data_IF_338507419215
#
_entry.id   IF_338507419215
#
_cell.length_a   1.000
_cell.length_b   1.000
_cell.length_c   1.000
_cell.angle_alpha   90.00
_cell.angle_beta   90.00
_cell.angle_gamma   90.00
#
_symmetry.space_group_name_H-M   'P 1'
#
loop_
_entity.id
_entity.type
_entity.pdbx_description
1 polymer ?
#
# COMPACT_ATOMS: atom_id res chain seq x y z
N UNK A 1 5.91 -2.14 -17.80
CA UNK A 1 5.81 -3.62 -18.01
C UNK A 1 7.16 -3.99 -19.02
N UNK A 2 6.23 -4.20 -20.53
CA UNK A 2 7.49 -4.81 -21.27
C UNK A 2 9.05 -3.92 -21.30
N UNK A 3 8.73 -2.53 -21.70
CA UNK A 3 9.97 -1.80 -21.89
C UNK A 3 10.97 -2.32 -20.38
N UNK A 4 10.56 -2.31 -19.64
CA UNK A 4 11.16 -2.15 -18.23
C UNK A 4 11.60 -4.03 -17.70
N UNK A 5 11.04 -5.01 -18.52
CA UNK A 5 11.13 -5.97 -18.57
C UNK A 5 10.53 -6.64 -16.82
N UNK A 6 9.28 -6.13 -16.37
CA UNK A 6 8.64 -6.20 -15.14
C UNK A 6 7.11 -7.45 -15.39
N UNK A 7 7.98 -8.28 -14.00
CA UNK A 7 6.96 -9.16 -14.15
C UNK A 7 5.58 -9.63 -12.94
N UNK A 8 5.98 -8.34 -12.49
CA UNK A 8 4.89 -7.86 -11.48
C UNK A 8 5.33 -6.46 -10.33
N UNK A 9 4.37 -5.46 -10.15
CA UNK A 9 4.69 -4.59 -9.48
C UNK A 9 4.55 -4.89 -7.64
N UNK A 10 5.57 -4.54 -7.06
CA UNK A 10 4.91 -4.37 -5.56
C UNK A 10 4.92 -2.90 -5.11
N UNK A 11 3.71 -2.54 -4.91
CA UNK A 11 2.89 -0.90 -4.39
C UNK A 11 2.34 -1.15 -2.67
N UNK A 12 2.03 0.12 -2.44
CA UNK A 12 1.36 0.22 -1.12
C UNK A 12 0.02 -0.33 -1.91
N UNK A 13 -1.24 -0.44 -1.12
CA UNK A 13 -2.47 -0.83 -0.98
C UNK A 13 -3.09 0.79 -0.77
N UNK A 14 -2.95 1.15 -0.12
CA UNK A 14 -3.10 2.22 0.90
C UNK A 14 -2.22 3.64 0.98
N UNK A 15 -2.57 4.70 1.71
CA UNK A 15 -1.31 5.78 1.92
C UNK A 15 -0.81 5.58 3.24
N UNK A 16 -1.58 4.25 4.25
CA UNK A 16 -1.49 3.99 5.49
C UNK A 16 -2.10 2.80 6.20
N UNK A 17 -2.40 2.74 7.13
CA UNK A 17 -2.90 1.72 7.75
C UNK A 17 -3.99 1.65 7.49
N UNK A 18 -5.14 0.99 8.15
CA UNK A 18 -6.84 1.08 8.21
C UNK A 18 -7.32 2.50 8.89
N UNK A 19 -7.71 3.47 7.97
CA UNK A 19 -8.32 4.79 8.23
C UNK A 19 -9.36 4.42 9.47
N UNK A 20 -9.64 5.79 10.28
CA UNK A 20 -10.87 5.77 11.04
C UNK A 20 -12.28 5.95 10.09
N UNK A 21 -12.81 5.31 11.17
CA UNK A 21 -14.45 5.71 10.13
C UNK A 21 -14.89 6.92 9.78
N UNK A 22 -15.26 6.67 8.81
CA UNK A 22 -15.72 7.44 8.00
C UNK A 22 -14.36 8.64 7.07
N UNK A 23 -13.27 8.28 7.26
CA UNK A 23 -12.47 8.95 6.67
C UNK A 23 -11.71 8.83 5.94
N UNK A 24 -11.75 7.63 5.04
CA UNK A 24 -11.30 6.66 4.28
C UNK A 24 -11.67 7.66 2.44
N UNK A 25 -11.08 8.57 2.11
CA UNK A 25 -11.18 9.64 1.50
C UNK A 25 -11.12 9.30 -0.30
N UNK A 26 -9.17 8.43 -0.22
CA UNK A 26 -8.71 8.15 -0.95
C UNK A 26 -8.90 6.74 -1.73
N UNK A 27 -9.09 6.29 -2.71
CA UNK A 27 -8.81 4.79 -3.36
C UNK A 27 -7.92 4.51 -4.16
N UNK A 28 -7.36 5.42 -4.56
CA UNK A 28 -6.60 5.69 -5.57
C UNK A 28 -5.70 4.40 -6.22
N UNK A 29 -4.90 3.97 -5.17
CA UNK A 29 -3.92 3.09 -5.14
C UNK A 29 -4.32 1.87 -5.49
N UNK A 30 -6.27 1.39 -5.77
CA UNK A 30 -6.30 -0.04 -5.64
C UNK A 30 -7.79 0.60 -7.04
N UNK A 31 -7.94 2.02 -7.21
CA UNK A 31 -8.33 2.74 -8.22
C UNK A 31 -8.40 1.82 -9.62
N UNK A 32 -6.85 2.24 -9.74
CA UNK A 32 -6.65 1.90 -10.92
C UNK A 32 -5.97 0.90 -11.73
N UNK A 33 -5.80 -0.07 -10.93
CA UNK A 33 -5.68 -1.67 -11.46
C UNK A 33 -7.75 -2.35 -11.68
N UNK A 34 -8.29 -1.58 -10.93
CA UNK A 34 -10.05 -2.35 -11.67
C UNK A 34 -9.87 -1.30 -12.58
N UNK A 35 -9.64 -0.49 -13.22
CA UNK A 35 -9.81 0.55 -14.19
C UNK A 35 -8.87 -0.09 -15.74
N UNK A 36 -8.14 -0.95 -15.29
CA UNK A 36 -7.18 -1.52 -16.05
C UNK A 36 -7.81 -2.86 -16.39
N UNK A 37 -8.43 -3.53 -15.14
CA UNK A 37 -8.70 -5.17 -15.66
C UNK A 37 -7.09 -5.96 -14.95
N UNK A 38 -6.48 -4.98 -14.32
CA UNK A 38 -5.03 -6.04 -13.34
C UNK A 38 -5.80 -6.79 -12.30
N UNK A 39 -5.31 -7.73 -12.26
CA UNK A 39 -5.34 -8.45 -10.98
C UNK A 39 -4.04 -8.56 -9.95
N UNK A 40 -4.70 -8.26 -8.86
CA UNK A 40 -3.74 -7.97 -7.33
C UNK A 40 -4.20 -8.68 -6.71
N UNK A 41 -3.49 -8.75 -5.47
CA UNK A 41 -3.45 -9.03 -4.55
C UNK A 41 -2.94 -8.37 -3.66
N UNK A 42 -3.57 -8.79 -1.86
CA UNK A 42 -2.92 -7.94 -1.09
C UNK A 42 -2.71 -8.41 0.23
N UNK A 43 -1.66 -8.57 1.44
CA UNK A 43 -0.85 -9.28 2.12
C UNK A 43 -0.19 -8.51 3.19
N UNK A 44 -0.66 -8.88 4.30
CA UNK A 44 -0.07 -8.27 5.48
C UNK A 44 1.63 -8.51 5.58
N UNK A 45 2.26 -7.69 5.80
CA UNK A 45 4.11 -7.47 5.98
C UNK A 45 4.37 -7.88 6.89
N UNK A 46 3.58 -8.31 7.95
CA UNK A 46 4.12 -8.31 9.45
C UNK A 46 4.37 -7.11 10.18
N UNK A 47 5.26 -6.20 8.98
CA UNK A 47 5.48 -4.81 10.19
C UNK A 47 3.88 -4.59 10.65
N UNK A 48 3.88 -3.45 11.69
CA UNK A 48 2.69 -2.72 12.54
C UNK A 48 3.28 -1.16 12.63
N UNK A 49 2.16 -0.24 12.59
CA UNK A 49 2.74 0.80 12.70
C UNK A 49 3.19 0.81 13.96
N UNK A 50 3.88 1.91 14.83
CA UNK A 50 4.70 2.23 15.68
C UNK A 50 5.23 3.74 15.56
N UNK A 51 4.50 4.64 16.41
CA UNK A 51 4.95 6.29 16.89
C UNK A 51 6.49 6.58 16.97
N UNK A 52 7.34 5.23 17.23
CA UNK A 52 8.63 5.30 17.51
C UNK A 52 9.84 6.08 16.06
N UNK A 53 9.45 5.31 14.82
CA UNK A 53 9.50 5.16 13.50
C UNK A 53 9.00 5.95 12.06
N UNK A 54 7.38 5.57 13.14
CA UNK A 54 6.19 6.63 11.85
C UNK A 54 6.37 7.85 11.86
N UNK A 55 7.35 8.71 11.52
CA UNK A 55 7.63 9.96 11.93
C UNK A 55 8.07 10.57 10.48
N UNK A 56 7.35 12.08 10.22
CA UNK A 56 7.66 12.54 8.88
C UNK A 56 8.52 13.34 9.38
N UNK A 57 9.42 13.52 7.52
CA UNK A 57 10.21 14.12 7.45
C UNK A 57 10.23 15.44 7.29
N UNK A 58 10.94 16.41 8.62
CA UNK A 58 10.45 18.12 8.52
C UNK A 58 11.91 18.91 7.88
N UNK A 59 11.44 19.48 6.81
CA UNK A 59 9.96 19.99 6.49
C UNK A 59 8.60 19.28 6.01
N UNK A 60 7.41 19.23 6.48
CA UNK A 60 6.24 18.09 6.15
C UNK A 60 5.93 19.10 4.73
N UNK A 61 6.10 19.20 3.74
CA UNK A 61 5.34 20.10 2.34
C UNK A 61 4.14 19.15 1.57
N UNK A 62 3.30 19.44 1.88
CA UNK A 62 2.34 18.18 1.60
C UNK A 62 2.23 19.33 -0.32
N UNK A 63 1.68 18.30 -1.14
CA UNK A 63 2.42 18.14 -2.39
C UNK A 63 0.84 18.82 -3.37
N UNK A 64 -0.85 19.03 -2.43
CA UNK A 64 -1.60 19.37 -2.68
C UNK A 64 -2.31 19.66 -1.49
N UNK A 65 -3.79 20.35 -1.87
CA UNK A 65 -5.02 20.37 -0.67
C UNK A 65 -5.50 18.79 -0.33
N UNK A 66 -5.17 17.75 -1.18
CA UNK A 66 -5.71 16.51 -0.94
C UNK A 66 -4.64 15.31 0.00
N UNK A 67 -3.70 16.14 -0.41
CA UNK A 67 -2.35 15.51 0.39
C UNK A 67 -2.44 16.48 1.76
N UNK A 68 -2.70 17.19 2.20
CA UNK A 68 -2.13 17.80 3.13
C UNK A 68 -3.41 17.69 4.01
N UNK A 69 -4.76 16.92 3.78
CA UNK A 69 -5.71 16.60 4.02
C UNK A 69 -5.84 15.07 4.70
N UNK A 70 -4.81 13.80 4.12
CA UNK A 70 -4.48 12.74 4.10
C UNK A 70 -3.70 12.36 5.02
N UNK A 71 -2.23 14.13 5.16
CA UNK A 71 -1.33 13.87 6.63
C UNK A 71 -2.37 14.12 7.60
N UNK A 72 -3.06 15.63 7.36
CA UNK A 72 -4.55 15.10 8.95
C UNK A 72 -4.75 14.14 9.36
N UNK A 73 -5.22 13.33 8.76
CA UNK A 73 -5.72 12.25 9.17
C UNK A 73 -4.69 11.23 9.64
N UNK A 74 -3.58 11.13 9.72
CA UNK A 74 -2.62 10.28 9.98
C UNK A 74 -1.92 10.67 11.38
N UNK A 75 -2.28 9.89 12.50
CA UNK A 75 -1.86 10.02 13.76
C UNK A 75 -0.95 8.76 14.65
N UNK A 76 -0.30 8.56 14.63
CA UNK A 76 0.68 7.66 14.83
C UNK A 76 0.71 6.87 15.75
N UNK A 77 0.47 7.81 17.06
CA UNK A 77 0.00 7.08 18.61
C UNK A 77 -1.26 6.29 18.62
N UNK A 78 -2.49 7.20 17.76
CA UNK A 78 -3.61 6.18 17.29
C UNK A 78 -3.33 5.12 16.77
N UNK A 79 -2.61 4.98 15.46
CA UNK A 79 -2.74 4.00 14.91
C UNK A 79 -1.50 2.92 14.98
N UNK A 80 -1.08 2.66 16.46
CA UNK A 80 0.11 1.91 17.00
C UNK A 80 -0.61 0.67 17.08
N UNK A 81 0.29 -0.78 16.38
CA UNK A 81 -0.18 -1.95 15.97
C UNK A 81 -0.98 -1.90 14.95
N UNK A 82 -1.56 -1.46 14.25
CA UNK A 82 -2.10 -1.74 13.21
C UNK A 82 -1.14 -1.76 11.96
N UNK A 83 -1.93 -3.25 11.30
CA UNK A 83 -1.38 -4.11 10.75
C UNK A 83 -0.69 -2.81 8.96
N UNK A 84 0.26 -3.37 8.31
CA UNK A 84 1.12 -2.75 7.32
C UNK A 84 1.06 -3.39 6.18
N UNK A 85 0.40 -3.33 4.88
CA UNK A 85 0.04 -4.35 4.00
C UNK A 85 0.96 -3.54 2.41
N UNK A 86 1.03 -4.86 1.69
CA UNK A 86 1.64 -4.29 0.83
C UNK A 86 0.47 -5.06 -0.75
N UNK A 87 0.92 -4.89 -1.66
CA UNK A 87 0.29 -5.42 -3.13
C UNK A 87 0.92 -5.84 -3.72
N UNK A 88 0.94 -7.05 -4.65
CA UNK A 88 1.60 -7.52 -5.77
C UNK A 88 0.27 -7.17 -7.18
N UNK A 89 0.98 -6.48 -8.21
CA UNK A 89 -0.01 -6.46 -9.17
C UNK A 89 0.19 -7.12 -10.39
N UNK A 90 -0.28 -7.46 -11.29
CA UNK A 90 0.46 -8.56 -12.57
C UNK A 90 -0.46 -7.73 -13.96
N UNK A 91 -0.42 -7.86 -14.94
CA UNK A 91 -1.44 -7.31 -16.17
C UNK A 91 -2.05 -8.37 -16.45
N UNK A 92 -3.44 -7.81 -17.11
CA UNK A 92 -4.58 -8.89 -17.26
C UNK A 92 -4.08 -10.30 -17.93
N UNK A 93 -4.97 -10.94 -17.47
CA UNK A 93 -4.44 -12.69 -16.91
C UNK A 93 -3.79 -13.40 -16.13
N UNK A 94 -3.25 -12.88 -15.49
CA UNK A 94 -1.54 -13.45 -14.98
C UNK A 94 -2.08 -13.27 -13.74
N UNK A 95 -3.26 -13.70 -13.07
CA UNK A 95 -3.34 -14.20 -11.33
C UNK A 95 -2.94 -15.02 -10.73
N UNK A 96 -2.41 -16.49 -11.46
CA UNK A 96 -1.51 -17.41 -11.11
C UNK A 96 -0.08 -16.58 -10.39
N UNK A 97 0.16 -16.00 -11.91
CA UNK A 97 1.73 -15.48 -11.53
C UNK A 97 1.60 -14.39 -9.97
N UNK A 98 0.49 -13.81 -9.91
CA UNK A 98 0.25 -12.64 -8.75
C UNK A 98 0.22 -13.42 -7.65
N UNK A 99 -0.44 -14.29 -7.32
CA UNK A 99 -0.20 -15.12 -6.35
C UNK A 99 1.21 -15.97 -6.06
N UNK A 100 2.03 -16.45 -7.00
CA UNK A 100 3.05 -16.66 -6.91
C UNK A 100 3.86 -16.07 -6.32
N UNK A 101 3.83 -14.54 -6.61
CA UNK A 101 4.78 -13.85 -6.25
C UNK A 101 4.62 -13.62 -5.00
N UNK A 102 3.33 -13.09 -4.81
CA UNK A 102 2.71 -12.97 -3.39
C UNK A 102 3.29 -14.13 -2.47
N UNK A 103 3.35 -15.42 -2.67
CA UNK A 103 4.42 -16.81 -1.46
C UNK A 103 5.37 -16.10 -1.47
N UNK A 104 6.14 -16.07 -2.97
CA UNK A 104 7.60 -15.59 -2.67
C UNK A 104 8.25 -14.17 -1.66
N UNK A 105 7.07 -13.40 -2.16
CA UNK A 105 7.77 -11.79 -1.18
C UNK A 105 7.30 -12.23 0.40
N UNK A 106 6.01 -12.85 0.37
CA UNK A 106 5.52 -13.12 1.74
C UNK A 106 6.33 -13.84 2.79
N UNK A 107 7.13 -15.14 2.06
CA UNK A 107 8.13 -15.67 2.64
C UNK A 107 9.62 -15.44 3.03
N UNK A 108 9.79 -14.08 2.48
CA UNK A 108 11.23 -13.55 2.23
C UNK A 108 10.56 -12.72 3.66
N UNK A 109 10.08 -11.50 3.60
CA UNK A 109 9.45 -10.77 4.81
C UNK A 109 9.19 -11.04 6.18
N UNK A 110 8.56 -12.38 6.39
CA UNK A 110 8.51 -13.62 7.62
C UNK A 110 9.48 -14.30 7.69
N UNK A 111 10.27 -14.45 7.18
CA UNK A 111 11.67 -15.31 7.58
C UNK A 111 13.09 -14.43 8.63
#
# INVERSE_FOLDING_TARGET
WRSQNVDVVLCPPFQGTASRHDTAKYWGYTAIWNLLDYPGAVFPTGLFADPNIDTYQEPLRPMSAADEQNISLYDAAVFTGAPVSLQTISRRFNDGLVLAAQDVIERIIKS
#
